data_IF_895206374844
#
_entry.id   IF_895206374844
#
_cell.length_a   1.000
_cell.length_b   1.000
_cell.length_c   1.000
_cell.angle_alpha   90.00
_cell.angle_beta   90.00
_cell.angle_gamma   90.00
#
_symmetry.space_group_name_H-M   'P 1'
#
loop_
_entity.id
_entity.type
_entity.pdbx_description
1 polymer ?
#
# COMPACT_ATOMS: atom_id res chain seq x y z
N UNK A 1 -58.33 6.05 -29.34
CA UNK A 1 -57.18 5.28 -29.02
C UNK A 1 -55.86 4.75 -29.52
N UNK A 2 -55.56 5.09 -30.84
CA UNK A 2 -54.38 4.11 -32.06
C UNK A 2 -53.23 5.72 -31.43
N UNK A 3 -53.78 6.74 -30.76
CA UNK A 3 -52.77 7.95 -30.56
C UNK A 3 -52.11 7.92 -29.37
N UNK A 4 -53.22 7.01 -28.61
CA UNK A 4 -52.89 6.62 -27.07
C UNK A 4 -51.79 5.63 -26.91
N UNK A 5 -51.98 4.71 -27.85
CA UNK A 5 -50.78 3.66 -27.97
C UNK A 5 -49.88 3.77 -28.38
N UNK A 6 -49.47 5.06 -29.86
CA UNK A 6 -48.44 5.62 -30.44
C UNK A 6 -47.36 6.48 -29.18
N UNK A 7 -48.37 6.89 -28.05
CA UNK A 7 -47.49 8.32 -27.34
C UNK A 7 -46.75 7.07 -25.94
N UNK A 8 -47.03 5.97 -25.97
CA UNK A 8 -46.90 4.91 -24.65
C UNK A 8 -45.45 4.13 -24.70
N UNK A 9 -45.49 3.91 -26.76
CA UNK A 9 -44.26 3.00 -27.21
C UNK A 9 -43.00 4.01 -27.22
N UNK A 10 -43.53 5.33 -27.49
CA UNK A 10 -42.06 6.23 -27.37
C UNK A 10 -41.59 6.47 -26.23
N UNK A 11 -42.53 5.98 -25.33
CA UNK A 11 -42.03 6.65 -23.29
C UNK A 11 -41.17 5.31 -22.94
N UNK A 12 -41.60 4.12 -23.88
CA UNK A 12 -41.02 2.78 -23.36
C UNK A 12 -39.66 2.87 -23.88
N UNK A 13 -39.11 3.23 -25.02
CA UNK A 13 -38.12 3.28 -25.72
C UNK A 13 -37.01 3.83 -25.37
N UNK A 14 -37.36 5.06 -24.59
CA UNK A 14 -36.35 6.17 -23.95
C UNK A 14 -36.04 5.63 -22.99
N UNK A 15 -35.87 4.58 -21.76
CA UNK A 15 -35.80 4.30 -20.83
C UNK A 15 -34.77 2.88 -20.72
N UNK A 16 -34.05 2.48 -22.05
CA UNK A 16 -33.47 1.55 -22.23
C UNK A 16 -31.80 1.89 -22.07
N UNK A 17 -31.43 3.31 -22.19
CA UNK A 17 -29.72 3.61 -22.41
C UNK A 17 -29.18 3.95 -21.36
N UNK A 18 -29.63 3.82 -19.82
CA UNK A 18 -29.25 4.05 -18.49
C UNK A 18 -28.68 2.87 -17.88
N UNK A 19 -28.70 1.50 -18.61
CA UNK A 19 -27.12 0.50 -18.06
C UNK A 19 -26.08 0.45 -18.32
N UNK A 20 -25.66 2.32 -18.28
CA UNK A 20 -23.59 2.03 -18.06
C UNK A 20 -23.74 1.71 -16.33
N UNK A 21 -22.74 0.62 -16.95
CA UNK A 21 -22.20 -0.01 -15.57
C UNK A 21 -21.44 1.02 -15.05
N UNK A 22 -21.96 2.18 -14.43
CA UNK A 22 -21.21 2.74 -13.35
C UNK A 22 -20.06 2.19 -12.01
N UNK A 23 -19.84 1.01 -12.68
CA UNK A 23 -18.32 0.04 -11.84
C UNK A 23 -16.98 1.04 -11.99
N UNK A 24 -16.61 1.74 -11.22
CA UNK A 24 -15.82 2.42 -10.78
C UNK A 24 -14.70 1.01 -10.63
N UNK A 25 -13.41 1.51 -11.50
CA UNK A 25 -12.44 0.30 -11.45
C UNK A 25 -12.12 -0.13 -9.48
N UNK A 26 -12.04 -0.96 -9.20
CA UNK A 26 -11.53 -0.96 -8.13
C UNK A 26 -10.41 -0.05 -7.32
N UNK A 27 -9.91 0.04 -5.85
CA UNK A 27 -8.59 0.03 -5.48
C UNK A 27 -7.84 -1.10 -5.70
N UNK A 28 -6.88 -0.36 -5.69
CA UNK A 28 -5.41 -1.66 -6.23
C UNK A 28 -4.25 -1.11 -5.02
N UNK A 29 -4.69 -2.15 -4.11
CA UNK A 29 -3.63 -2.18 -3.18
C UNK A 29 -2.57 -3.00 -2.87
N UNK A 30 -2.34 -4.22 -4.12
CA UNK A 30 -1.54 -4.79 -3.95
C UNK A 30 -0.13 -4.15 -4.07
N UNK A 31 0.33 -2.93 -4.62
CA UNK A 31 2.19 -2.60 -4.39
C UNK A 31 2.21 -1.96 -2.63
N UNK A 32 0.81 -1.52 -2.40
CA UNK A 32 1.38 -1.25 -0.62
C UNK A 32 1.31 -2.29 0.23
N UNK A 33 0.29 -3.15 -0.52
CA UNK A 33 0.30 -4.41 0.43
C UNK A 33 1.50 -5.80 0.65
N UNK A 34 2.24 -5.54 -0.96
CA UNK A 34 3.31 -6.51 -0.91
C UNK A 34 4.62 -5.54 -0.44
N UNK A 35 4.58 -4.48 -0.36
CA UNK A 35 6.01 -3.52 0.63
C UNK A 35 6.07 -3.84 2.10
N UNK A 36 4.02 -3.93 2.03
CA UNK A 36 4.24 -3.79 4.02
C UNK A 36 4.90 -4.86 4.53
N UNK A 37 3.95 -6.12 3.50
CA UNK A 37 4.98 -7.76 3.50
C UNK A 37 6.29 -7.86 3.36
N UNK A 38 6.74 -7.10 2.68
CA UNK A 38 8.54 -7.12 2.40
C UNK A 38 8.80 -6.41 3.56
N UNK A 39 8.67 -5.58 4.57
CA UNK A 39 8.44 -4.69 5.53
C UNK A 39 8.64 -5.90 6.87
N UNK A 40 7.51 -6.54 7.14
CA UNK A 40 7.59 -7.33 7.82
C UNK A 40 8.49 -8.56 7.69
N UNK A 41 8.91 -9.19 6.68
CA UNK A 41 9.43 -10.24 6.49
C UNK A 41 11.65 -9.97 6.40
N UNK A 42 11.41 -8.53 6.16
CA UNK A 42 12.58 -7.54 6.54
C UNK A 42 12.59 -7.43 7.85
N UNK A 43 11.97 -7.96 8.96
CA UNK A 43 12.02 -8.16 10.17
C UNK A 43 12.29 -6.16 10.57
N UNK A 44 11.49 -5.15 10.18
CA UNK A 44 11.31 -3.76 10.65
C UNK A 44 10.52 -4.09 11.97
N UNK A 45 9.51 -4.85 12.42
CA UNK A 45 9.17 -4.71 13.86
C UNK A 45 10.21 -4.87 14.56
N UNK A 46 11.18 -5.12 14.47
CA UNK A 46 12.61 -5.25 15.61
C UNK A 46 13.35 -4.08 15.62
N UNK A 47 13.15 -3.43 14.56
CA UNK A 47 13.64 -1.86 14.42
C UNK A 47 13.48 -0.60 14.74
N UNK A 48 13.65 -0.04 15.48
CA UNK A 48 12.92 0.75 16.13
C UNK A 48 11.91 2.18 15.11
N UNK A 49 13.07 2.60 14.50
CA UNK A 49 12.14 3.20 13.19
C UNK A 49 11.76 2.69 11.96
N UNK A 50 12.03 1.50 11.29
CA UNK A 50 11.69 0.80 10.60
C UNK A 50 10.12 0.67 10.93
N UNK A 51 10.06 0.24 12.13
CA UNK A 51 8.40 -0.29 13.16
C UNK A 51 7.95 0.82 12.98
N UNK A 52 7.87 2.44 13.21
CA UNK A 52 7.49 3.53 12.81
C UNK A 52 6.50 3.36 11.55
N UNK A 53 7.77 3.12 10.55
CA UNK A 53 7.39 3.37 9.20
C UNK A 53 6.43 2.03 8.69
N UNK A 54 6.22 1.21 9.47
CA UNK A 54 5.74 -0.26 8.82
C UNK A 54 4.45 -0.11 9.60
N UNK A 55 4.17 0.84 11.04
CA UNK A 55 3.02 1.07 11.28
C UNK A 55 2.10 2.34 10.84
N UNK A 56 3.49 3.09 10.26
CA UNK A 56 2.53 4.45 9.22
C UNK A 56 2.16 3.54 7.62
N UNK A 57 2.71 2.88 7.13
CA UNK A 57 2.13 1.99 6.34
C UNK A 57 0.69 1.43 5.89
N UNK A 58 0.37 0.58 7.27
CA UNK A 58 -0.59 -0.29 7.87
C UNK A 58 -1.71 0.81 7.78
N UNK A 59 -1.69 2.29 8.94
CA UNK A 59 -3.06 2.93 8.81
C UNK A 59 -2.93 3.69 7.70
N UNK A 60 -2.28 4.04 6.67
CA UNK A 60 -2.43 4.50 5.54
C UNK A 60 -3.18 3.75 4.55
N UNK A 61 -2.58 2.23 4.72
CA UNK A 61 -3.71 1.59 3.87
C UNK A 61 -4.99 1.32 4.04
N UNK A 62 -4.85 1.11 5.36
CA UNK A 62 -6.68 1.02 6.62
C UNK A 62 -7.29 2.84 5.82
N UNK A 63 -6.59 3.90 5.40
CA UNK A 63 -7.35 5.22 5.84
C UNK A 63 -7.70 5.19 4.34
N UNK A 64 -6.50 4.65 3.11
CA UNK A 64 -6.99 4.12 1.85
C UNK A 64 -8.31 3.31 1.57
N UNK A 65 -8.55 2.40 2.23
CA UNK A 65 -9.59 1.51 1.73
C UNK A 65 -10.82 2.30 2.58
N UNK A 66 -10.66 3.10 3.35
CA UNK A 66 -11.79 4.37 3.97
C UNK A 66 -11.98 4.89 3.12
N UNK A 67 -11.04 6.02 2.37
CA UNK A 67 -11.89 6.90 1.47
C UNK A 67 -12.07 6.09 0.56
N UNK A 68 -11.49 5.01 -0.36
CA UNK A 68 -12.28 4.34 -1.41
C UNK A 68 -13.80 4.16 -1.07
N UNK A 69 -14.34 3.80 0.11
CA UNK A 69 -15.55 2.97 0.52
C UNK A 69 -16.31 4.49 0.73
N UNK A 70 -15.77 5.93 1.12
CA UNK A 70 -16.35 7.10 0.95
C UNK A 70 -16.54 7.21 -0.90
N UNK A 71 -15.60 6.82 -1.33
CA UNK A 71 -16.07 7.45 -3.15
C UNK A 71 -14.78 8.25 -3.26
N UNK A 72 -13.92 8.93 -2.51
CA UNK A 72 -12.89 9.65 -2.50
C UNK A 72 -11.37 8.82 -3.02
N UNK A 73 -11.37 9.28 -4.48
CA UNK A 73 -10.84 7.48 -4.87
C UNK A 73 -9.34 8.47 -5.06
N UNK A 74 -9.31 9.69 -5.30
CA UNK A 74 -7.88 10.61 -5.55
C UNK A 74 -6.97 10.46 -4.46
N UNK A 75 -7.94 10.67 -3.49
CA UNK A 75 -6.99 10.67 -1.65
C UNK A 75 -6.83 9.22 -1.52
N UNK A 76 -7.68 8.70 -1.81
CA UNK A 76 -7.45 6.76 -1.53
C UNK A 76 -6.37 6.45 -2.13
N UNK A 77 -6.15 6.85 -3.64
CA UNK A 77 -4.69 6.43 -4.23
C UNK A 77 -3.71 7.06 -3.47
N UNK A 78 -3.58 8.22 -3.42
CA UNK A 78 -2.68 9.30 -2.83
C UNK A 78 -2.04 8.71 -1.28
N UNK A 79 -3.00 7.88 -0.28
CA UNK A 79 -2.81 7.56 0.63
C UNK A 79 -2.02 5.97 0.73
N UNK A 80 -2.55 5.09 -0.89
CA UNK A 80 -1.62 4.14 -1.19
C UNK A 80 -0.21 4.00 -1.14
N UNK A 81 -0.05 5.52 -2.35
CA UNK A 81 1.26 5.75 -2.33
C UNK A 81 2.40 6.22 -1.32
N UNK A 82 1.69 6.46 -0.50
CA UNK A 82 2.32 6.99 0.51
C UNK A 82 2.56 5.53 1.90
N UNK A 83 1.49 4.66 1.68
CA UNK A 83 1.58 3.58 2.67
C UNK A 83 3.30 2.68 1.80
N UNK A 84 2.99 2.63 0.49
CA UNK A 84 4.09 2.26 -0.24
C UNK A 84 5.24 2.75 -0.23
N UNK A 85 5.70 3.64 -0.09
CA UNK A 85 7.04 4.75 0.31
C UNK A 85 6.92 4.08 1.70
N UNK A 86 6.24 4.39 2.46
CA UNK A 86 6.80 4.11 4.08
C UNK A 86 6.98 2.79 4.36
N UNK A 87 6.13 1.67 3.75
CA UNK A 87 6.92 0.29 4.02
C UNK A 87 8.38 0.25 3.17
N UNK A 88 8.47 0.54 1.96
CA UNK A 88 9.52 0.74 1.22
C UNK A 88 10.93 1.00 2.02
N UNK A 89 10.59 1.91 2.85
CA UNK A 89 11.43 3.00 3.84
C UNK A 89 11.64 2.06 5.19
N UNK A 90 10.64 1.36 5.70
CA UNK A 90 11.05 0.01 6.43
C UNK A 90 11.63 -0.93 6.11
N UNK A 91 11.21 -1.45 4.78
CA UNK A 91 12.44 -1.96 4.31
C UNK A 91 14.03 -1.61 4.43
N UNK A 92 14.09 -0.68 4.04
CA UNK A 92 15.75 -0.03 3.86
C UNK A 92 16.22 0.18 5.04
N UNK A 93 15.42 0.88 6.33
CA UNK A 93 15.75 0.91 7.60
C UNK A 93 15.99 -0.20 8.55
N UNK A 94 15.10 -1.58 8.30
CA UNK A 94 15.68 -2.77 8.64
C UNK A 94 16.70 -3.49 7.84
N UNK A 95 17.24 -3.24 6.54
CA UNK A 95 18.37 -3.79 5.98
C UNK A 95 19.74 -2.73 6.27
N UNK A 96 19.33 -1.65 6.76
CA UNK A 96 20.70 -0.74 7.29
C UNK A 96 20.51 -1.51 8.70
N UNK A 97 19.82 -1.55 9.59
CA UNK A 97 20.35 -2.22 11.02
C UNK A 97 21.26 -3.62 10.96
N UNK A 98 20.68 -4.58 9.89
CA UNK A 98 21.37 -5.76 9.72
C UNK A 98 22.83 -5.61 9.53
N UNK A 99 23.05 -4.48 8.57
CA UNK A 99 24.41 -4.21 7.50
C UNK A 99 25.14 -3.80 8.80
N UNK A 100 24.63 -2.85 9.45
CA UNK A 100 25.24 -2.24 10.51
C UNK A 100 26.14 -3.06 11.89
N UNK A 101 25.09 -4.51 12.00
CA UNK A 101 25.67 -5.06 13.03
C UNK A 101 26.78 -6.00 12.52
N UNK A 102 26.68 -6.70 11.17
CA UNK A 102 27.12 -7.23 10.45
C UNK A 102 28.31 -6.40 10.42
N UNK A 103 28.58 -5.41 9.55
CA UNK A 103 30.11 -4.54 9.73
C UNK A 103 30.84 -4.51 11.05
N UNK A 104 30.25 -4.27 12.40
CA UNK A 104 30.40 -4.28 13.70
C UNK A 104 30.70 -5.70 14.09
N UNK A 105 29.91 -6.46 13.54
CA UNK A 105 30.83 -7.52 14.24
C UNK A 105 32.15 -8.10 13.33
N UNK A 106 32.35 -8.13 11.99
CA UNK A 106 33.03 -7.58 10.85
C UNK A 106 34.40 -7.04 11.58
N UNK A 107 34.16 -6.05 11.90
CA UNK A 107 35.37 -4.63 12.77
C UNK A 107 36.20 -5.66 14.15
N UNK A 108 34.88 -6.60 14.53
CA UNK A 108 34.87 -6.99 15.62
C UNK A 108 36.42 -8.27 16.08
N UNK A 109 35.81 -9.23 15.27
CA UNK A 109 36.83 -9.93 14.76
C UNK A 109 38.05 -9.96 14.02
N UNK A 110 38.37 -8.46 13.38
CA UNK A 110 39.29 -8.01 12.78
C UNK A 110 40.47 -8.08 13.89
N UNK A 111 39.59 -6.99 14.94
CA UNK A 111 40.24 -6.59 16.16
C UNK A 111 41.33 -8.12 17.23
N UNK A 112 39.88 -8.52 17.35
CA UNK A 112 40.26 -10.14 17.66
C UNK A 112 41.70 -10.69 17.49
N UNK A 113 41.39 -10.99 16.03
CA UNK A 113 42.84 -11.76 15.16
C UNK A 113 44.01 -10.94 15.34
N UNK A 114 44.25 -9.65 15.29
CA UNK A 114 45.36 -8.51 15.63
C UNK A 114 45.76 -8.97 17.06
N UNK A 115 44.85 -9.00 18.11
CA UNK A 115 45.42 -9.44 19.35
C UNK A 115 45.98 -10.77 19.62
N UNK A 116 45.29 -11.69 18.53
CA UNK A 116 45.69 -13.11 18.85
C UNK A 116 47.13 -13.14 17.86
N UNK A 117 47.15 -12.50 17.12
CA UNK A 117 48.56 -12.32 16.25
C UNK A 117 49.64 -11.92 16.87
N UNK A 118 49.74 -11.05 18.11
CA UNK A 118 50.49 -10.10 18.72
C UNK A 118 51.44 -10.86 20.00
#
# INVERSE_FOLDING_TARGET
>A
MKKAISLIIIMVVGFALFSGCASAPPLRTEASTSEIRAAEEAGAANVPQASLHLQMAKEELELAKELSAKGEKEKAASMLLRAEADAELAVALSHEDSEKLEAQAAVERVRQLRQDNQ
#
